data_IF_113089061021
#
_entry.id   IF_113089061021
#
_cell.length_a   1.000
_cell.length_b   1.000
_cell.length_c   1.000
_cell.angle_alpha   90.00
_cell.angle_beta   90.00
_cell.angle_gamma   90.00
#
_symmetry.space_group_name_H-M   'P 1'
#
loop_
_entity.id
_entity.type
_entity.pdbx_description
1 polymer ?
#
# COMPACT_ATOMS: atom_id res chain seq x y z
N UNK A 1 -2.04 -0.90 10.10
CA UNK A 1 -0.90 -1.16 10.14
C UNK A 1 -0.09 -0.52 9.59
N UNK A 2 1.03 -0.90 9.90
CA UNK A 2 2.63 -0.73 8.63
C UNK A 2 3.18 -1.89 8.36
N UNK A 3 4.11 -2.08 7.51
CA UNK A 3 5.02 -2.96 7.47
C UNK A 3 6.55 -2.75 8.20
N UNK A 4 7.07 -3.00 8.74
CA UNK A 4 8.58 -2.28 9.07
C UNK A 4 9.62 -3.27 8.55
N UNK A 5 8.95 -4.47 7.50
CA UNK A 5 9.77 -4.93 6.66
C UNK A 5 9.03 -6.08 6.25
N UNK A 6 9.38 -7.08 5.46
CA UNK A 6 8.69 -8.52 4.82
C UNK A 6 7.56 -9.29 5.93
N UNK A 7 8.26 -9.10 7.00
CA UNK A 7 6.58 -9.68 7.52
C UNK A 7 6.40 -9.33 9.33
N UNK A 8 7.04 -8.44 9.30
CA UNK A 8 6.72 -7.29 10.73
C UNK A 8 5.55 -6.78 10.30
N UNK A 9 4.28 -6.64 11.28
CA UNK A 9 3.65 -5.02 11.12
C UNK A 9 3.37 -4.37 12.41
N UNK A 10 3.29 -3.10 12.16
CA UNK A 10 3.41 -2.62 13.48
C UNK A 10 2.46 -1.55 13.56
N UNK A 11 1.73 -0.95 14.86
CA UNK A 11 0.98 -0.25 15.07
C UNK A 11 1.23 1.19 14.72
N UNK A 12 0.37 1.41 13.56
CA UNK A 12 0.84 2.94 13.40
C UNK A 12 -0.14 4.37 14.11
N UNK A 13 -0.62 3.96 15.16
CA UNK A 13 -1.28 5.31 15.80
C UNK A 13 -1.91 3.75 17.30
N UNK A 14 -2.51 4.04 18.68
CA UNK A 14 -2.79 3.33 18.99
C UNK A 14 -4.22 2.71 18.47
N UNK A 15 -4.06 1.63 19.17
CA UNK A 15 -5.06 0.51 18.82
C UNK A 15 -5.90 -0.07 20.10
N UNK A 16 -7.41 0.21 20.66
CA UNK A 16 -7.79 -0.81 21.82
C UNK A 16 -8.06 -1.82 21.49
N UNK A 17 -8.15 -2.58 23.08
CA UNK A 17 -8.40 -3.57 23.34
C UNK A 17 -9.74 -3.94 22.18
N UNK A 18 -9.89 -5.27 21.17
CA UNK A 18 -11.32 -5.69 21.22
C UNK A 18 -11.37 -4.98 19.23
N UNK A 19 -10.33 -4.29 18.89
CA UNK A 19 -10.24 -3.64 17.77
C UNK A 19 -9.59 -4.52 16.89
N UNK A 20 -10.51 -4.45 15.54
CA UNK A 20 -9.97 -5.71 14.52
C UNK A 20 -8.04 -4.89 14.04
N UNK A 21 -7.80 -5.63 14.42
CA UNK A 21 -6.27 -4.71 13.52
C UNK A 21 -6.40 -5.37 12.07
N UNK A 22 -6.32 -4.28 11.22
CA UNK A 22 -6.43 -3.88 9.55
C UNK A 22 -5.39 -3.81 8.95
N UNK A 23 -4.84 -4.36 8.03
CA UNK A 23 -3.71 -3.72 7.19
C UNK A 23 -4.22 -3.62 5.89
N UNK A 24 -3.49 -2.61 4.84
CA UNK A 24 -3.88 -2.29 3.45
C UNK A 24 -2.99 -3.52 2.55
N UNK A 25 -3.57 -3.88 2.08
CA UNK A 25 -3.33 -5.21 0.58
C UNK A 25 -1.89 -4.44 -0.24
N UNK A 26 -2.10 -3.28 -1.05
CA UNK A 26 -1.13 -2.45 -1.22
C UNK A 26 0.29 -2.35 -0.92
N UNK A 27 0.55 -2.96 0.41
CA UNK A 27 1.43 -3.06 0.87
C UNK A 27 2.63 -3.94 1.03
N UNK A 28 1.65 -5.53 0.28
CA UNK A 28 2.35 -6.49 -0.11
C UNK A 28 1.86 -7.26 -1.05
N UNK A 29 0.84 -6.86 -1.99
CA UNK A 29 0.39 -7.48 -3.07
C UNK A 29 0.72 -6.46 -4.34
N UNK A 30 1.24 -7.14 -5.10
CA UNK A 30 2.07 -7.05 -6.58
C UNK A 30 1.39 -7.76 -8.15
N UNK A 31 0.55 -8.52 -7.87
CA UNK A 31 0.01 -9.37 -9.17
C UNK A 31 -0.92 -8.50 -9.96
N UNK A 32 -0.05 -8.44 -11.02
CA UNK A 32 -1.65 -7.16 -11.40
C UNK A 32 -2.64 -7.71 -12.27
N UNK A 33 -3.01 -9.28 -11.88
CA UNK A 33 -4.51 -9.53 -12.15
C UNK A 33 -5.10 -9.86 -10.94
N UNK A 34 -4.42 -9.77 -9.77
CA UNK A 34 -5.35 -9.83 -8.43
C UNK A 34 -6.18 -8.84 -8.43
N UNK A 35 -7.23 -9.64 -8.10
CA UNK A 35 -7.93 -8.26 -7.18
C UNK A 35 -8.46 -8.91 -6.11
N UNK A 36 -9.19 -8.34 -5.15
CA UNK A 36 -10.32 -8.80 -4.33
C UNK A 36 -11.58 -9.02 -4.59
N UNK A 37 -11.97 -10.57 -4.76
CA UNK A 37 -13.43 -10.48 -5.08
C UNK A 37 -14.73 -10.13 -5.11
N UNK A 38 -14.67 -9.16 -3.58
CA UNK A 38 -15.66 -8.39 -2.61
C UNK A 38 -15.39 -6.87 -2.92
N UNK A 39 -16.43 -5.93 -2.81
CA UNK A 39 -15.40 -4.73 -2.49
C UNK A 39 -15.37 -4.59 -1.16
N UNK A 40 -14.46 -4.37 -0.47
CA UNK A 40 -13.44 -3.34 0.34
C UNK A 40 -14.50 -3.38 1.68
N UNK A 41 -14.28 -3.59 2.47
CA UNK A 41 -15.45 -2.78 3.37
C UNK A 41 -14.74 -2.38 4.95
N UNK A 42 -13.46 -1.77 4.56
CA UNK A 42 -12.63 -0.94 5.88
C UNK A 42 -13.20 0.07 6.20
N UNK A 43 -14.24 0.16 6.03
CA UNK A 43 -15.13 1.50 6.60
C UNK A 43 -13.97 2.86 6.57
N UNK A 44 -13.12 3.13 5.97
CA UNK A 44 -12.21 4.12 5.80
C UNK A 44 -12.79 5.37 4.76
N UNK A 45 -13.05 6.51 4.76
CA UNK A 45 -13.58 7.72 4.47
C UNK A 45 -12.86 7.38 2.89
N UNK A 46 -11.27 7.23 3.11
CA UNK A 46 -10.97 7.20 1.51
C UNK A 46 -10.08 5.98 0.84
N UNK A 47 -11.64 5.02 0.92
CA UNK A 47 -12.08 3.65 0.98
C UNK A 47 -11.98 3.28 -0.93
N UNK A 48 -11.01 2.58 -1.32
CA UNK A 48 -10.73 2.52 -2.57
C UNK A 48 -12.06 1.97 -3.24
N UNK A 49 -12.35 0.97 -2.69
CA UNK A 49 -13.75 0.07 -2.79
C UNK A 49 -13.66 -1.06 -3.30
N UNK A 50 -12.74 -0.88 -4.54
CA UNK A 50 -12.27 -2.20 -5.47
C UNK A 50 -10.20 -2.40 -5.09
N UNK A 51 -10.28 -3.15 -4.65
CA UNK A 51 -8.46 -3.78 -3.97
C UNK A 51 -8.25 -4.39 -5.09
N UNK A 52 -6.77 -4.07 -5.45
CA UNK A 52 -6.14 -4.01 -6.84
C UNK A 52 -4.65 -4.54 -6.49
N UNK A 53 -4.46 -5.75 -7.28
CA UNK A 53 -2.28 -5.68 -6.92
C UNK A 53 -1.82 -4.67 -7.83
N UNK A 54 -2.29 -3.80 -8.00
CA UNK A 54 -1.79 -2.37 -8.90
C UNK A 54 -1.94 -1.20 -8.06
N UNK A 55 -2.51 -1.15 -6.67
CA UNK A 55 -2.84 -0.32 -5.70
C UNK A 55 -1.63 0.36 -5.32
N UNK A 56 -0.58 -0.20 -5.13
CA UNK A 56 1.02 0.29 -4.78
C UNK A 56 1.57 1.08 -5.60
N UNK A 57 1.01 1.63 -7.01
CA UNK A 57 1.61 2.34 -8.16
C UNK A 57 0.71 3.57 -7.66
N UNK A 58 -0.63 3.42 -6.84
CA UNK A 58 -1.47 4.84 -7.09
C UNK A 58 -0.44 6.15 -6.09
N UNK A 59 -1.12 7.28 -6.53
CA UNK A 59 0.04 8.31 -5.87
C UNK A 59 -0.24 8.93 -4.65
N UNK A 60 -2.03 8.63 -4.13
CA UNK A 60 -2.39 8.74 -2.98
C UNK A 60 -2.18 7.54 -2.18
N UNK A 61 -1.59 6.12 -2.47
CA UNK A 61 -1.29 5.08 -1.58
C UNK A 61 -0.19 5.69 -1.42
N UNK A 62 0.98 5.23 -2.15
CA UNK A 62 2.32 5.78 -1.88
C UNK A 62 2.78 7.07 -1.19
N UNK A 63 1.90 8.44 -0.90
CA UNK A 63 2.32 9.53 -0.08
C UNK A 63 1.97 9.09 0.80
N UNK A 64 0.97 8.01 1.15
CA UNK A 64 -0.08 7.72 2.54
C UNK A 64 1.04 6.68 3.04
N UNK A 65 1.54 5.77 3.12
CA UNK A 65 2.24 4.58 3.29
C UNK A 65 3.56 4.73 3.52
N UNK A 66 4.70 5.24 2.60
CA UNK A 66 5.88 4.95 2.02
C UNK A 66 6.56 5.62 3.32
N UNK A 67 7.71 4.99 3.74
CA UNK A 67 8.40 3.90 3.21
C UNK A 67 7.75 2.71 3.90
N UNK A 68 6.62 2.54 4.08
CA UNK A 68 5.90 1.42 4.82
C UNK A 68 5.25 0.50 4.28
N UNK A 69 5.92 -0.17 3.13
CA UNK A 69 5.21 -0.86 2.04
C UNK A 69 6.21 -2.09 2.68
N UNK A 70 6.03 -3.34 1.97
CA UNK A 70 7.17 -4.77 1.39
C UNK A 70 8.07 -3.86 1.07
N UNK A 71 10.02 -4.72 1.77
CA UNK A 71 10.66 -3.65 0.93
C UNK A 71 10.87 -4.27 -0.42
N UNK A 72 10.37 -5.07 -1.42
CA UNK A 72 10.21 -5.22 -2.56
C UNK A 72 9.45 -4.13 -3.26
N UNK A 73 8.46 -3.84 -2.51
CA UNK A 73 7.65 -2.76 -2.95
C UNK A 73 8.15 -1.43 -3.13
N UNK A 74 8.85 -1.19 -1.61
CA UNK A 74 9.76 0.12 -1.74
C UNK A 74 10.50 0.18 -2.89
N UNK A 75 11.66 -0.42 -3.15
CA UNK A 75 12.49 -0.66 -4.44
C UNK A 75 11.96 -0.09 -5.58
N UNK A 76 10.44 -1.10 -5.72
CA UNK A 76 9.73 -0.73 -7.23
C UNK A 76 9.61 1.26 -7.16
N UNK A 77 8.64 1.51 -6.05
CA UNK A 77 8.15 3.19 -6.19
C UNK A 77 9.60 3.87 -6.29
N UNK A 78 10.46 3.85 -5.61
CA UNK A 78 11.85 4.18 -6.38
C UNK A 78 12.30 4.14 -7.51
N UNK A 79 11.93 3.34 -8.25
CA UNK A 79 12.40 2.98 -9.50
C UNK A 79 11.14 3.48 -10.46
N UNK A 80 10.03 3.48 -10.25
CA UNK A 80 8.73 4.34 -10.79
C UNK A 80 9.30 5.97 -10.64
N UNK A 81 9.90 6.39 -9.14
CA UNK A 81 10.02 7.95 -9.02
C UNK A 81 11.26 8.25 -9.97
N UNK A 82 12.53 7.49 -9.81
CA UNK A 82 13.42 7.50 -10.87
C UNK A 82 12.99 8.08 -12.41
N UNK A 83 12.27 7.28 -13.15
CA UNK A 83 11.68 6.88 -14.15
C UNK A 83 10.86 8.21 -14.45
N UNK A 84 9.58 8.69 -13.68
CA UNK A 84 9.53 9.80 -13.92
C UNK A 84 9.72 11.06 -14.10
N UNK A 85 10.99 11.37 -12.88
CA UNK A 85 11.88 12.29 -13.02
C UNK A 85 12.68 12.27 -14.21
N UNK A 86 13.03 11.05 -14.77
CA UNK A 86 13.57 11.20 -16.31
C UNK A 86 13.04 11.69 -17.49
N UNK A 87 11.77 11.16 -17.54
CA UNK A 87 10.77 11.56 -18.57
C UNK A 87 10.01 13.04 -17.99
N UNK A 88 10.29 13.71 -17.17
CA UNK A 88 10.07 15.10 -16.78
C UNK A 88 11.27 16.04 -17.51
N UNK A 89 12.47 15.17 -17.93
CA UNK A 89 13.46 16.74 -18.14
C UNK A 89 14.11 16.54 -19.64
N UNK A 90 13.73 15.47 -20.35
CA UNK A 90 13.58 15.13 -21.61
C UNK A 90 12.10 15.78 -22.43
#
# INVERSE_FOLDING_TARGET
LWLADEVTLVARRDIAAGEELTVDYALFTVQPDWKLDQPCRCGADVCRHTITGNDWQRADVQQRYYPHFSPFINARIELLLKQRSKDRNV
#
